data_IF_723512785839
#
_entry.id   IF_723512785839
#
_cell.length_a   1.000
_cell.length_b   1.000
_cell.length_c   1.000
_cell.angle_alpha   90.00
_cell.angle_beta   90.00
_cell.angle_gamma   90.00
#
_symmetry.space_group_name_H-M   'P 1'
#
loop_
_entity.id
_entity.type
_entity.pdbx_description
1 polymer ?
#
# COMPACT_ATOMS: atom_id res chain seq x y z
N UNK A 1 -3.70 -0.87 18.24
CA UNK A 1 -4.06 0.30 17.13
C UNK A 1 -5.04 1.44 17.83
N UNK A 2 -5.30 1.21 19.10
CA UNK A 2 -5.83 2.94 19.51
C UNK A 2 -4.46 3.72 19.99
N UNK A 3 -3.25 3.59 20.34
CA UNK A 3 -2.37 4.20 20.50
C UNK A 3 -1.89 4.92 18.93
N UNK A 4 -1.99 4.47 18.02
CA UNK A 4 -1.76 5.02 16.88
C UNK A 4 -2.68 6.02 16.54
N UNK A 5 -4.20 5.84 16.90
CA UNK A 5 -5.38 7.09 16.88
C UNK A 5 -5.45 7.90 17.51
N UNK A 6 -4.60 8.19 18.53
CA UNK A 6 -4.24 8.87 19.68
C UNK A 6 -3.12 9.34 19.62
N UNK A 7 -2.30 9.29 18.92
CA UNK A 7 -0.85 9.47 18.28
C UNK A 7 0.06 9.39 19.45
N UNK A 8 0.08 9.12 20.32
CA UNK A 8 1.22 8.45 21.22
C UNK A 8 2.10 7.85 20.97
N UNK A 9 1.97 7.24 19.64
CA UNK A 9 3.08 6.54 18.83
C UNK A 9 3.13 6.48 17.32
N UNK A 10 3.74 6.09 17.00
CA UNK A 10 4.08 6.91 15.33
C UNK A 10 4.12 5.13 14.88
N UNK A 11 3.03 4.97 13.36
CA UNK A 11 3.63 3.59 12.79
C UNK A 11 4.57 3.14 12.49
N UNK A 12 5.50 2.02 12.09
CA UNK A 12 6.31 1.47 12.35
C UNK A 12 6.18 -0.17 11.54
N UNK A 13 5.94 -0.06 10.12
CA UNK A 13 5.70 -1.54 9.64
C UNK A 13 6.82 -2.50 9.66
N UNK A 14 8.01 -2.47 10.42
CA UNK A 14 8.89 -3.52 10.60
C UNK A 14 9.11 -3.44 11.53
N UNK A 15 8.46 -2.86 12.73
CA UNK A 15 8.03 -3.08 14.23
C UNK A 15 6.71 -3.89 14.46
N UNK A 16 5.78 -3.67 13.93
CA UNK A 16 4.15 -4.36 13.73
C UNK A 16 3.96 -5.69 13.04
N UNK A 17 5.07 -5.96 12.30
CA UNK A 17 5.41 -7.39 11.37
C UNK A 17 5.98 -7.54 12.29
N UNK A 18 7.08 -7.68 12.86
CA UNK A 18 7.72 -8.33 14.09
C UNK A 18 6.54 -8.74 14.94
N UNK A 19 5.97 -7.82 15.58
CA UNK A 19 5.05 -8.17 16.73
C UNK A 19 3.86 -9.48 16.26
N UNK A 20 3.42 -9.49 14.61
CA UNK A 20 2.53 -10.35 14.52
C UNK A 20 3.38 -11.45 14.15
N UNK A 21 4.72 -11.69 13.93
CA UNK A 21 5.56 -12.81 13.44
C UNK A 21 5.18 -13.34 14.96
N UNK A 22 5.91 -12.90 15.86
CA UNK A 22 6.01 -13.71 17.54
C UNK A 22 4.86 -14.62 18.05
N UNK A 23 3.48 -14.12 17.07
CA UNK A 23 2.31 -14.83 17.82
C UNK A 23 1.63 -15.34 16.38
N UNK A 24 2.07 -15.26 15.38
CA UNK A 24 1.29 -15.62 14.66
C UNK A 24 0.92 -17.34 14.07
N UNK A 25 1.87 -18.05 14.79
CA UNK A 25 1.63 -19.98 15.08
C UNK A 25 1.04 -19.97 16.45
N UNK A 26 0.87 -19.51 17.30
CA UNK A 26 0.15 -19.65 18.83
C UNK A 26 -1.20 -19.38 18.70
N UNK A 27 -1.29 -20.11 19.66
CA UNK A 27 -3.80 -19.82 19.91
C UNK A 27 -4.19 -20.06 18.82
N UNK A 28 -5.73 -20.07 19.08
CA UNK A 28 -6.57 -21.15 18.26
C UNK A 28 -6.68 -20.08 16.93
N UNK A 29 -6.00 -21.01 15.91
CA UNK A 29 -6.31 -20.39 14.37
C UNK A 29 -7.35 -20.38 13.82
N UNK A 30 -7.86 -19.13 13.37
CA UNK A 30 -9.70 -19.00 12.80
C UNK A 30 -8.79 -19.24 11.27
N UNK A 31 -10.62 -19.65 10.56
CA UNK A 31 -10.59 -19.16 9.14
C UNK A 31 -11.22 -17.77 9.07
N UNK A 32 -10.75 -16.56 7.97
CA UNK A 32 -10.92 -15.57 8.05
C UNK A 32 -10.79 -15.47 6.56
N UNK A 33 -11.71 -14.42 5.95
CA UNK A 33 -11.74 -13.96 5.00
C UNK A 33 -10.97 -12.77 4.85
N UNK A 34 -9.85 -12.63 4.57
CA UNK A 34 -9.72 -10.69 4.43
C UNK A 34 -10.10 -10.16 3.09
N UNK A 35 -9.90 -9.33 3.08
CA UNK A 35 -10.22 -8.03 1.62
C UNK A 35 -9.25 -8.74 0.60
N UNK A 36 -9.88 -8.41 -0.26
CA UNK A 36 -9.52 -9.18 -1.62
C UNK A 36 -8.44 -8.16 -1.99
N UNK A 37 -6.98 -8.85 -2.30
CA UNK A 37 -5.82 -7.53 -3.09
C UNK A 37 -6.00 -7.36 -4.46
N UNK A 38 -5.45 -6.40 -4.66
CA UNK A 38 -6.08 -5.50 -6.00
C UNK A 38 -5.45 -6.22 -6.59
N UNK A 39 -3.45 -6.09 -6.61
CA UNK A 39 -2.34 -6.52 -6.99
C UNK A 39 -1.39 -7.32 -6.29
N UNK A 40 -1.23 -8.68 -6.34
CA UNK A 40 0.12 -9.34 -6.11
C UNK A 40 1.34 -9.58 -6.86
N UNK A 41 2.39 -8.74 -5.84
CA UNK A 41 3.40 -9.56 -7.19
C UNK A 41 4.44 -10.18 -6.45
N UNK A 42 5.38 -10.96 -6.83
CA UNK A 42 5.94 -12.14 -6.20
C UNK A 42 7.57 -11.30 -6.78
N UNK A 43 8.35 -11.15 -6.32
CA UNK A 43 10.21 -11.12 -6.79
C UNK A 43 10.90 -12.74 -7.17
N UNK A 44 12.01 -12.30 -7.65
CA UNK A 44 12.31 -13.28 -8.14
C UNK A 44 13.23 -14.33 -7.00
N UNK A 45 13.52 -13.53 -5.51
CA UNK A 45 13.31 -13.52 -4.01
C UNK A 45 12.66 -13.85 -3.03
N UNK A 46 11.15 -14.20 -3.94
CA UNK A 46 10.63 -14.43 -3.26
C UNK A 46 9.37 -13.10 -1.98
N UNK A 47 10.15 -11.97 -2.42
CA UNK A 47 9.49 -11.29 -2.04
C UNK A 47 7.86 -11.36 -2.25
N UNK A 48 6.95 -10.82 -1.17
CA UNK A 48 5.29 -10.65 -1.28
C UNK A 48 5.08 -9.18 -1.47
N UNK A 49 4.68 -8.85 -2.23
CA UNK A 49 4.14 -7.24 -2.52
C UNK A 49 2.11 -7.47 -2.35
N UNK A 50 1.67 -7.04 -1.62
CA UNK A 50 0.21 -6.67 -2.16
C UNK A 50 0.11 -5.48 -1.47
N UNK A 51 -1.03 -5.28 -2.83
CA UNK A 51 -1.54 -3.59 -3.36
C UNK A 51 -3.27 -3.23 -2.94
N UNK A 52 -3.12 -2.24 -2.55
CA UNK A 52 -4.83 -1.76 -1.73
C UNK A 52 -4.80 -0.39 -2.78
N UNK A 53 -5.51 -0.48 -3.95
CA UNK A 53 -5.35 0.45 -5.14
C UNK A 53 -6.48 1.82 -5.01
N UNK A 54 -5.76 2.62 -4.56
CA UNK A 54 -7.45 3.96 -4.18
C UNK A 54 -7.48 5.16 -5.03
N UNK A 55 -8.50 5.42 -5.68
CA UNK A 55 -8.76 6.69 -6.07
C UNK A 55 -8.76 7.45 -5.74
N UNK A 56 -7.30 8.69 -6.01
CA UNK A 56 -7.33 10.62 -5.07
C UNK A 56 -7.17 10.29 -3.39
N UNK A 57 -7.62 11.15 -2.75
CA UNK A 57 -7.61 12.09 -1.36
C UNK A 57 -8.22 11.05 -0.60
N UNK A 58 -7.68 9.57 0.11
CA UNK A 58 -8.91 9.07 1.05
C UNK A 58 -9.54 10.02 1.98
N UNK A 59 -10.49 9.46 2.89
CA UNK A 59 -10.57 9.93 4.05
C UNK A 59 -10.46 9.55 5.14
N UNK A 60 -10.49 10.42 6.06
CA UNK A 60 -9.20 10.62 7.31
C UNK A 60 -10.13 9.36 8.10
N UNK A 61 -11.03 9.27 7.98
CA UNK A 61 -12.17 7.76 8.82
C UNK A 61 -11.78 6.27 7.89
N UNK A 62 -10.82 6.36 6.66
CA UNK A 62 -10.64 5.26 6.27
C UNK A 62 -9.34 5.06 6.49
N UNK A 63 -8.44 5.86 7.17
CA UNK A 63 -7.24 5.42 7.36
C UNK A 63 -6.68 3.87 8.63
N UNK A 64 -7.62 3.72 9.43
CA UNK A 64 -7.75 2.56 10.20
C UNK A 64 -8.26 1.23 9.34
N UNK A 65 -9.18 1.50 8.54
CA UNK A 65 -9.35 0.08 8.01
C UNK A 65 -8.01 0.09 6.78
N UNK A 66 -7.57 0.96 6.06
CA UNK A 66 -6.59 0.88 5.38
C UNK A 66 -5.42 -0.26 6.25
N UNK A 67 -4.97 0.61 7.49
CA UNK A 67 -4.17 -0.08 8.44
C UNK A 67 -4.72 -2.03 9.13
N UNK A 68 -5.57 -1.28 9.19
CA UNK A 68 -6.22 -2.92 9.70
C UNK A 68 -6.10 -3.51 8.32
N UNK A 69 -6.31 -3.49 6.99
CA UNK A 69 -6.77 -4.47 5.92
C UNK A 69 -4.76 -4.94 5.32
N UNK A 70 -3.85 -4.05 6.06
CA UNK A 70 -2.21 -3.89 5.98
C UNK A 70 -1.83 -5.25 6.60
N UNK A 71 -2.48 -5.02 7.67
CA UNK A 71 -2.23 -5.89 9.00
C UNK A 71 -2.58 -7.10 8.86
N UNK A 72 -3.89 -7.21 8.66
CA UNK A 72 -4.28 -8.73 8.15
C UNK A 72 -3.94 -9.17 7.03
N UNK A 73 -3.87 -8.70 6.20
CA UNK A 73 -2.82 -9.13 4.72
C UNK A 73 -1.26 -10.17 5.72
N UNK A 74 -0.82 -9.01 6.53
CA UNK A 74 0.58 -9.51 7.16
C UNK A 74 0.30 -11.15 7.96
N UNK A 75 -0.83 -10.91 8.62
CA UNK A 75 -1.52 -12.24 9.70
C UNK A 75 -1.61 -13.05 8.92
N UNK A 76 -2.51 -12.81 7.60
CA UNK A 76 -2.55 -14.22 6.97
C UNK A 76 -1.77 -14.75 6.19
N UNK A 77 -0.72 -14.25 5.80
CA UNK A 77 0.60 -14.74 4.91
C UNK A 77 1.61 -14.95 6.04
N UNK A 78 1.91 -14.14 6.98
CA UNK A 78 2.78 -15.37 8.31
C UNK A 78 2.43 -16.52 9.07
N UNK A 79 0.73 -16.27 8.99
CA UNK A 79 0.27 -17.31 9.68
C UNK A 79 0.43 -18.90 8.67
N UNK A 80 0.80 -18.63 7.05
CA UNK A 80 0.54 -19.42 6.20
C UNK A 80 2.33 -20.04 6.28
N UNK A 81 3.46 -19.19 6.05
CA UNK A 81 4.34 -19.28 6.31
C UNK A 81 5.18 -17.82 7.20
N UNK A 82 5.59 -18.22 8.03
CA UNK A 82 6.30 -17.01 9.49
C UNK A 82 7.09 -16.55 9.54
N UNK A 83 8.12 -17.36 7.84
CA UNK A 83 9.02 -16.58 7.32
C UNK A 83 9.33 -15.55 6.52
N UNK A 84 7.89 -15.37 5.63
CA UNK A 84 7.27 -14.68 4.14
C UNK A 84 8.13 -12.84 4.52
N UNK A 85 8.44 -13.10 3.57
CA UNK A 85 9.04 -11.66 3.52
C UNK A 85 7.92 -10.76 2.58
N UNK A 86 7.38 -10.31 3.22
CA UNK A 86 5.50 -9.91 3.01
C UNK A 86 5.91 -7.44 2.97
N UNK A 87 5.27 -7.55 1.89
CA UNK A 87 5.11 -5.85 1.90
C UNK A 87 3.68 -5.56 1.73
N UNK A 88 3.15 -4.65 1.98
CA UNK A 88 1.62 -4.36 2.04
C UNK A 88 1.67 -3.60 1.51
N UNK A 89 0.88 -2.42 0.41
CA UNK A 89 0.89 -1.12 0.61
C UNK A 89 -0.20 -0.16 -0.22
N UNK A 90 -0.74 0.33 0.14
CA UNK A 90 -1.78 1.44 -0.54
C UNK A 90 -1.28 2.17 -1.91
N UNK A 91 -1.23 2.15 -3.17
CA UNK A 91 -1.29 1.89 -4.33
C UNK A 91 -2.39 3.60 -4.57
N UNK A 92 -1.87 4.63 -5.00
CA UNK A 92 -2.48 6.07 -5.70
C UNK A 92 -2.08 6.04 -7.21
N UNK A 93 -2.55 5.83 -8.09
CA UNK A 93 -2.34 5.78 -9.61
C UNK A 93 -1.51 7.37 -10.35
N UNK A 94 -2.43 8.21 -9.06
CA UNK A 94 -1.92 9.57 -9.65
C UNK A 94 -1.79 10.17 -8.43
N UNK A 95 -1.39 11.12 -8.72
CA UNK A 95 -1.29 12.55 -7.63
C UNK A 95 -2.20 13.74 -7.97
N UNK A 96 -3.61 14.19 -7.49
CA UNK A 96 -4.30 14.84 -7.96
C UNK A 96 -3.70 16.20 -7.41
N UNK A 97 -2.68 16.76 -6.98
CA UNK A 97 -1.89 17.85 -6.61
C UNK A 97 -1.07 18.34 -7.73
N UNK A 98 -0.55 17.26 -8.45
CA UNK A 98 0.64 18.26 -9.49
C UNK A 98 0.44 19.50 -9.85
N UNK A 99 1.21 20.11 -9.70
CA UNK A 99 3.16 19.89 -9.71
C UNK A 99 3.28 19.64 -8.69
N UNK A 100 2.03 20.11 -7.56
CA UNK A 100 2.86 19.97 -6.11
C UNK A 100 2.82 18.47 -5.41
N UNK A 101 3.87 18.33 -4.47
CA UNK A 101 3.74 17.18 -3.96
C UNK A 101 2.81 16.21 -3.43
N UNK A 102 2.53 14.94 -3.19
CA UNK A 102 0.93 14.68 -2.53
C UNK A 102 1.04 14.96 -0.76
N UNK A 103 0.35 15.58 -0.71
CA UNK A 103 -0.05 15.86 0.86
C UNK A 103 -0.14 14.76 1.77
N UNK A 104 0.46 14.05 2.54
CA UNK A 104 0.44 12.83 2.86
C UNK A 104 0.03 13.04 4.43
N UNK A 105 0.15 14.23 4.94
CA UNK A 105 -0.02 14.78 6.46
C UNK A 105 -1.36 14.01 6.97
N UNK A 106 -2.40 13.70 6.60
CA UNK A 106 -3.34 12.83 6.92
C UNK A 106 -3.25 11.63 7.26
N UNK A 107 -2.00 10.93 6.68
CA UNK A 107 -2.15 9.47 6.75
C UNK A 107 -1.15 9.13 7.80
N UNK A 108 0.10 10.26 7.72
CA UNK A 108 1.41 10.26 8.81
C UNK A 108 0.86 9.68 10.00
N UNK A 109 -0.20 9.71 10.95
CA UNK A 109 -0.78 8.82 12.04
C UNK A 109 -0.94 7.37 12.02
N UNK A 110 -1.20 6.99 10.82
CA UNK A 110 -1.49 5.92 10.95
C UNK A 110 -1.17 4.93 9.89
N UNK A 111 -0.41 5.72 8.78
CA UNK A 111 0.40 4.65 8.36
C UNK A 111 2.22 4.66 7.70
N UNK A 112 2.70 3.88 8.09
CA UNK A 112 4.27 4.00 7.85
C UNK A 112 4.38 4.53 6.13
N UNK A 113 4.57 5.58 6.11
CA UNK A 113 4.36 6.37 4.41
C UNK A 113 5.33 5.93 3.74
N UNK A 114 6.76 5.56 4.31
CA UNK A 114 7.92 5.54 3.59
C UNK A 114 7.95 4.02 3.01
N UNK A 115 6.82 3.15 3.61
CA UNK A 115 6.83 1.68 3.35
C UNK A 115 5.53 0.94 3.02
N UNK A 116 3.91 1.89 3.36
CA UNK A 116 2.80 1.19 3.31
C UNK A 116 2.21 2.68 2.06
N UNK A 117 2.88 3.29 1.64
CA UNK A 117 2.08 4.46 0.13
C UNK A 117 3.23 4.49 -0.53
N UNK A 118 2.30 4.40 -2.31
CA UNK A 118 3.36 4.91 -3.17
C UNK A 118 2.00 5.40 -3.99
N UNK A 119 2.53 6.46 -4.43
CA UNK A 119 2.12 7.37 -5.23
C UNK A 119 2.55 8.12 -6.51
N UNK A 120 1.70 7.95 -7.70
CA UNK A 120 2.06 7.90 -8.94
C UNK A 120 3.31 7.21 -9.06
N UNK A 121 4.72 8.47 -9.35
CA UNK A 121 5.58 7.88 -9.80
C UNK A 121 6.13 6.73 -9.24
N UNK A 122 5.94 6.28 -7.76
CA UNK A 122 6.31 5.64 -6.94
C UNK A 122 5.90 4.47 -7.33
N UNK A 123 4.66 4.08 -7.61
CA UNK A 123 4.39 3.38 -7.83
C UNK A 123 4.29 3.22 -8.87
N UNK A 124 4.34 3.29 -10.08
CA UNK A 124 4.19 3.01 -11.82
C UNK A 124 5.91 2.42 -11.97
N UNK A 125 6.35 3.53 -11.48
CA UNK A 125 8.63 2.79 -11.29
C UNK A 125 8.53 1.67 -11.01
N UNK A 126 8.08 1.17 -9.65
CA UNK A 126 8.41 0.37 -8.89
C UNK A 126 7.82 -0.58 -9.27
N UNK A 127 6.66 -1.11 -10.17
CA UNK A 127 5.96 -2.33 -11.47
C UNK A 127 6.79 -2.29 -12.56
N UNK A 128 6.53 -0.83 -13.07
CA UNK A 128 7.57 -0.93 -14.86
C UNK A 128 9.17 -0.79 -14.74
N UNK A 129 9.65 -0.11 -13.88
CA UNK A 129 11.20 0.50 -13.79
C UNK A 129 11.00 1.92 -14.02
N UNK A 130 12.19 2.47 -13.98
CA UNK A 130 12.15 4.50 -14.17
C UNK A 130 11.90 4.92 -15.43
N UNK A 131 11.03 5.26 -14.83
CA UNK A 131 10.25 6.18 -16.35
C UNK A 131 9.10 5.98 -17.00
N UNK A 132 8.63 4.45 -16.17
CA UNK A 132 7.13 4.01 -16.53
C UNK A 132 6.32 5.24 -16.09
N UNK A 133 6.04 6.03 -15.33
CA UNK A 133 4.94 6.67 -15.05
C UNK A 133 4.84 7.88 -16.63
N UNK A 134 5.75 8.40 -16.26
CA UNK A 134 6.10 9.52 -17.67
C UNK A 134 5.78 8.48 -19.40
N UNK A 135 6.28 7.47 -19.55
CA UNK A 135 5.44 6.60 -20.63
C UNK A 135 4.00 6.37 -20.31
N UNK A 136 3.21 6.38 -19.81
CA UNK A 136 1.69 6.19 -19.54
C UNK A 136 1.52 7.64 -19.62
N UNK A 137 1.79 8.42 -18.99
CA UNK A 137 1.23 9.89 -19.11
C UNK A 137 1.01 10.42 -21.10
N UNK A 138 2.80 10.38 -21.31
CA UNK A 138 2.63 10.30 -22.89
C UNK A 138 2.04 9.46 -23.52
N UNK A 139 1.48 7.97 -23.42
CA UNK A 139 0.24 7.52 -24.38
C UNK A 139 -0.99 8.02 -23.53
N UNK A 140 -1.40 8.31 -22.54
CA UNK A 140 -2.67 8.99 -22.18
C UNK A 140 -2.58 10.43 -23.10
N UNK A 141 -1.76 11.36 -23.25
CA UNK A 141 -1.89 12.52 -23.81
C UNK A 141 -2.16 12.47 -25.44
N UNK A 142 -1.06 11.53 -25.85
CA UNK A 142 -1.11 11.27 -27.34
C UNK A 142 -2.99 10.50 -28.13
N UNK A 143 -3.16 9.92 -27.40
CA UNK A 143 -4.55 9.55 -27.53
C UNK A 143 -5.36 10.47 -27.37
N UNK A 144 -5.40 11.11 -26.14
CA UNK A 144 -6.06 12.50 -25.88
C UNK A 144 -6.38 12.98 -27.03
N UNK A 145 -5.06 13.83 -27.67
CA UNK A 145 -5.08 14.25 -29.11
C UNK A 145 -5.69 14.17 -29.93
N UNK A 146 -5.59 12.66 -30.41
CA UNK A 146 -6.04 12.07 -31.51
C UNK A 146 -7.53 12.10 -31.29
N UNK A 147 -8.02 11.87 -29.62
CA UNK A 147 -9.91 11.80 -29.69
C UNK A 147 -10.41 13.43 -30.03
N UNK A 148 -9.46 14.01 -29.62
CA UNK A 148 -10.24 15.69 -29.43
C UNK A 148 -10.09 16.85 -31.24
N UNK A 149 -9.45 15.82 -31.72
CA UNK A 149 -9.09 16.79 -32.91
C UNK A 149 -10.12 16.30 -33.80
N UNK A 150 -11.25 17.30 -33.86
CA UNK A 150 -12.27 17.17 -34.60
C UNK A 150 -12.74 18.69 -35.28
#
# INVERSE_FOLDING_TARGET
MDDLTTAIRSPDKAKEIKVIRRVCQSGQMRKVKPTKVDLFLETSSNEQYLFDIKTAKPNAGGFKEFKRTLLEWVAAACASNPNVKIHTVIAIPYNPYEPQPYDRWTMKGMLDLDHELKVGAEFWDFIGGRGTYEDLLDCFEQVGTTTYSV
#
